data_IF_317273880955
#
_entry.id   IF_317273880955
#
_cell.length_a   1.000
_cell.length_b   1.000
_cell.length_c   1.000
_cell.angle_alpha   90.00
_cell.angle_beta   90.00
_cell.angle_gamma   90.00
#
_symmetry.space_group_name_H-M   'P 1'
#
loop_
_entity.id
_entity.type
_entity.pdbx_description
1 polymer ?
#
# COMPACT_ATOMS: atom_id res chain seq x y z
N UNK A 1 -8.26 15.77 -21.76
CA UNK A 1 -9.27 15.09 -21.75
C UNK A 1 -9.68 14.44 -23.16
N UNK A 2 -9.43 13.06 -23.35
CA UNK A 2 -10.01 12.18 -24.32
C UNK A 2 -11.52 11.91 -23.63
N UNK A 3 -12.63 11.45 -24.56
CA UNK A 3 -13.51 10.54 -23.78
C UNK A 3 -13.27 9.45 -23.72
N UNK A 4 -12.27 8.72 -23.19
CA UNK A 4 -11.84 7.60 -22.52
C UNK A 4 -11.82 7.45 -21.78
N UNK A 5 -11.59 9.11 -20.89
CA UNK A 5 -10.94 9.33 -19.45
C UNK A 5 -11.96 10.27 -18.33
N UNK A 6 -12.42 9.51 -17.37
CA UNK A 6 -12.86 11.03 -15.99
C UNK A 6 -11.75 11.35 -15.09
N UNK A 7 -11.92 12.31 -15.42
CA UNK A 7 -10.96 13.27 -14.24
C UNK A 7 -11.19 12.53 -12.70
N UNK A 8 -10.21 12.14 -11.78
CA UNK A 8 -10.47 11.93 -11.11
C UNK A 8 -8.98 12.59 -10.04
N UNK A 9 -9.69 12.95 -9.11
CA UNK A 9 -8.22 14.35 -8.01
C UNK A 9 -8.76 13.15 -6.65
N UNK A 10 -6.64 13.25 -6.04
CA UNK A 10 -6.63 12.90 -5.05
C UNK A 10 -6.37 13.77 -3.86
N UNK A 11 -7.44 12.94 -2.39
CA UNK A 11 -7.26 14.64 -1.49
C UNK A 11 -5.51 13.98 -0.89
N UNK A 12 -5.38 15.24 -0.58
CA UNK A 12 -4.52 15.18 0.37
C UNK A 12 -4.50 14.80 1.99
N UNK A 13 -3.62 13.28 2.27
CA UNK A 13 -4.40 12.93 3.47
C UNK A 13 -5.35 11.81 3.33
N UNK A 14 -4.81 11.03 1.77
CA UNK A 14 -6.54 10.00 1.81
C UNK A 14 -5.70 8.49 1.71
N UNK A 15 -6.54 7.33 2.12
CA UNK A 15 -5.78 6.75 1.64
C UNK A 15 -6.79 6.18 0.97
N UNK A 16 -6.47 5.09 -0.21
CA UNK A 16 -6.93 4.42 -1.53
C UNK A 16 -6.67 3.13 -1.40
N UNK A 17 -7.89 1.99 -1.33
CA UNK A 17 -7.74 0.62 -1.46
C UNK A 17 -8.05 0.39 -2.87
N UNK A 18 -7.46 -0.64 -3.72
CA UNK A 18 -7.73 -1.13 -5.18
C UNK A 18 -7.89 -2.34 -4.94
N UNK A 19 -8.70 -3.38 -5.91
CA UNK A 19 -8.06 -4.72 -6.09
C UNK A 19 -7.00 -4.15 -7.59
N UNK A 20 -5.84 -5.00 -7.17
CA UNK A 20 -4.85 -4.97 -8.19
C UNK A 20 -5.31 -6.36 -8.99
N UNK A 21 -5.64 -6.77 -8.74
CA UNK A 21 -5.64 -8.43 -9.48
C UNK A 21 -6.99 -7.90 -10.30
N UNK A 22 -7.22 -8.83 -11.82
CA UNK A 22 -8.42 -8.48 -12.40
C UNK A 22 -10.19 -9.10 -11.35
N UNK A 23 -10.94 -8.84 -11.68
CA UNK A 23 -12.41 -9.47 -10.76
C UNK A 23 -13.44 -8.63 -11.32
N UNK A 24 -13.79 -9.90 -11.87
CA UNK A 24 -15.08 -9.58 -12.64
C UNK A 24 -16.62 -9.79 -12.23
N UNK A 25 -16.31 -10.59 -10.83
CA UNK A 25 -17.58 -11.51 -10.63
C UNK A 25 -16.94 -11.36 -9.03
N UNK A 26 -17.47 -10.71 -8.04
CA UNK A 26 -17.17 -10.66 -6.78
C UNK A 26 -18.16 -12.19 -5.80
N UNK A 27 -18.92 -12.92 -6.70
CA UNK A 27 -19.67 -13.66 -5.92
C UNK A 27 -18.58 -14.90 -6.13
N UNK A 28 -17.57 -14.97 -7.38
CA UNK A 28 -16.56 -16.12 -7.51
C UNK A 28 -15.75 -16.01 -7.41
N UNK A 29 -14.76 -14.72 -7.33
CA UNK A 29 -13.82 -14.60 -7.79
C UNK A 29 -13.10 -13.90 -6.20
N UNK A 30 -12.36 -13.73 -5.77
CA UNK A 30 -11.66 -13.15 -4.76
C UNK A 30 -10.69 -11.50 -4.92
N UNK A 31 -10.29 -10.89 -4.70
CA UNK A 31 -9.29 -9.95 -4.53
C UNK A 31 -8.27 -10.80 -3.78
N UNK A 32 -7.14 -10.94 -4.50
CA UNK A 32 -5.82 -11.74 -3.69
C UNK A 32 -4.70 -10.71 -3.76
N UNK A 33 -4.41 -9.69 -5.11
CA UNK A 33 -3.55 -8.45 -4.63
C UNK A 33 -4.25 -7.49 -4.40
N UNK A 34 -3.93 -6.69 -3.57
CA UNK A 34 -4.70 -5.16 -2.62
C UNK A 34 -3.74 -3.89 -3.38
N UNK A 35 -3.91 -3.13 -3.92
CA UNK A 35 -3.17 -1.66 -3.93
C UNK A 35 -3.44 -0.60 -3.07
N UNK A 36 -2.13 0.27 -2.50
CA UNK A 36 -3.13 0.75 -1.54
C UNK A 36 -2.41 2.08 -2.03
N UNK A 37 -2.95 2.93 -2.18
CA UNK A 37 -2.34 4.66 -2.45
C UNK A 37 -2.71 5.55 -1.36
N UNK A 38 -2.06 5.89 -1.07
CA UNK A 38 -1.35 7.11 0.08
C UNK A 38 -0.66 8.47 -0.45
N UNK A 39 -1.25 9.43 0.22
CA UNK A 39 -1.53 10.70 -0.19
C UNK A 39 -0.89 11.49 1.21
N UNK A 40 0.48 11.78 1.39
CA UNK A 40 1.21 11.48 2.44
C UNK A 40 0.99 12.83 3.62
N UNK A 41 0.28 13.70 2.83
CA UNK A 41 0.62 15.56 3.26
C UNK A 41 -0.33 15.46 4.70
N UNK A 42 -0.79 15.00 5.20
CA UNK A 42 -1.18 15.15 6.88
C UNK A 42 -1.35 13.45 7.04
N UNK A 43 -1.49 12.94 8.17
CA UNK A 43 -1.78 11.71 9.24
C UNK A 43 -3.22 11.50 8.80
N UNK A 44 -3.31 10.64 8.16
CA UNK A 44 -4.65 9.73 8.10
C UNK A 44 -4.99 8.47 8.69
N UNK A 45 -5.71 7.57 8.18
CA UNK A 45 -6.47 6.39 8.84
C UNK A 45 -7.15 6.03 8.08
N UNK A 46 -7.58 4.23 7.35
CA UNK A 46 -7.99 3.84 6.83
C UNK A 46 -8.70 2.53 7.40
N UNK A 47 -10.11 2.24 7.38
CA UNK A 47 -10.61 0.45 7.98
C UNK A 47 -10.35 -0.11 7.28
N UNK A 48 -9.39 -0.98 6.27
CA UNK A 48 -9.77 -1.80 5.15
C UNK A 48 -10.85 -3.57 5.92
N UNK A 49 -11.99 -3.79 5.41
CA UNK A 49 -12.95 -4.76 6.11
C UNK A 49 -12.81 -5.76 5.13
N UNK A 50 -12.63 -6.89 5.76
CA UNK A 50 -13.26 -8.19 4.92
C UNK A 50 -14.34 -9.15 5.67
N UNK A 51 -15.13 -10.05 5.07
CA UNK A 51 -15.74 -10.75 5.55
C UNK A 51 -16.38 -11.55 4.42
N UNK A 52 -17.16 -12.55 4.47
CA UNK A 52 -17.62 -13.40 3.35
C UNK A 52 -18.56 -12.76 2.34
N UNK A 53 -19.19 -11.50 2.93
CA UNK A 53 -19.95 -10.96 1.85
C UNK A 53 -21.06 -11.22 1.71
N UNK A 54 -21.85 -12.84 2.17
CA UNK A 54 -22.82 -13.38 2.14
C UNK A 54 -23.65 -13.95 3.26
N UNK A 55 -23.33 -13.78 3.91
CA UNK A 55 -23.91 -14.66 5.86
C UNK A 55 -23.62 -13.31 6.58
N UNK A 56 -24.27 -13.40 7.69
CA UNK A 56 -24.29 -12.61 9.16
C UNK A 56 -23.10 -13.41 9.90
N UNK A 57 -22.47 -14.13 9.22
CA UNK A 57 -21.23 -14.79 10.75
C UNK A 57 -20.59 -13.24 10.98
N UNK A 58 -20.27 -12.06 10.66
CA UNK A 58 -19.75 -11.30 10.59
C UNK A 58 -20.49 -10.42 12.38
N UNK A 59 -21.60 -11.07 12.86
CA UNK A 59 -22.12 -11.03 14.15
C UNK A 59 -21.76 -11.48 14.70
N UNK A 60 -21.24 -12.68 15.07
CA UNK A 60 -20.39 -13.44 15.89
C UNK A 60 -18.86 -13.23 15.72
N UNK A 61 -18.57 -12.63 14.82
CA UNK A 61 -17.03 -12.11 15.14
C UNK A 61 -15.94 -12.63 13.57
N UNK A 62 -16.86 -13.23 12.58
CA UNK A 62 -16.13 -13.62 11.69
C UNK A 62 -16.27 -12.75 10.66
N UNK A 63 -15.06 -11.87 10.95
CA UNK A 63 -14.91 -10.62 9.55
C UNK A 63 -13.34 -10.34 10.06
N UNK A 64 -12.31 -9.90 9.16
CA UNK A 64 -11.34 -9.18 9.38
C UNK A 64 -11.16 -7.51 9.14
N UNK A 65 -10.64 -6.96 9.95
CA UNK A 65 -10.69 -5.21 10.66
C UNK A 65 -8.63 -5.16 10.10
N UNK A 66 -8.42 -4.26 9.16
CA UNK A 66 -6.94 -3.95 9.30
C UNK A 66 -7.10 -2.47 9.50
N UNK A 67 -6.65 -1.92 10.50
CA UNK A 67 -6.44 -0.32 10.90
C UNK A 67 -5.28 0.30 10.25
N UNK A 68 -5.25 0.86 8.84
CA UNK A 68 -4.12 1.31 8.46
C UNK A 68 -3.84 3.10 8.77
N UNK A 69 -2.31 3.08 9.33
CA UNK A 69 -2.68 4.48 9.93
C UNK A 69 -1.22 4.92 9.39
N UNK A 70 -0.75 6.43 8.64
CA UNK A 70 -0.18 6.77 7.41
C UNK A 70 0.23 7.67 8.67
N UNK A 71 1.53 7.93 9.31
CA UNK A 71 2.41 9.40 9.98
C UNK A 71 3.09 9.46 8.65
N UNK A 72 3.01 11.30 8.08
CA UNK A 72 3.93 11.21 7.37
C UNK A 72 4.84 12.53 8.39
N UNK A 73 6.27 12.50 7.08
CA UNK A 73 7.51 13.06 8.00
C UNK A 73 8.71 12.57 7.05
N UNK A 74 9.95 12.74 6.90
CA UNK A 74 11.49 12.70 6.42
C UNK A 74 11.00 10.84 6.72
N UNK A 75 10.59 10.22 6.95
CA UNK A 75 10.20 9.26 7.37
C UNK A 75 8.18 8.91 6.90
N UNK A 76 7.70 8.29 6.09
CA UNK A 76 6.65 7.97 5.97
C UNK A 76 6.12 6.55 6.54
N UNK A 77 5.58 6.40 7.96
CA UNK A 77 5.59 5.16 8.49
C UNK A 77 4.17 4.92 8.03
N UNK A 78 3.73 3.89 7.59
CA UNK A 78 2.31 2.91 7.44
C UNK A 78 2.41 2.10 8.39
N UNK A 79 1.36 2.24 9.40
CA UNK A 79 1.28 0.73 9.98
C UNK A 79 -0.25 0.41 10.04
N UNK A 80 -0.12 -1.13 10.04
CA UNK A 80 -1.34 -2.23 9.56
C UNK A 80 -1.58 -2.35 11.14
N UNK A 81 -2.44 -2.62 11.67
CA UNK A 81 -3.35 -3.11 12.81
C UNK A 81 -4.15 -4.24 12.65
N UNK A 82 -4.55 -5.05 13.34
CA UNK A 82 -5.41 -6.22 12.77
C UNK A 82 -6.25 -6.85 13.67
N UNK A 83 -7.56 -6.96 13.61
CA UNK A 83 -8.69 -7.54 14.68
C UNK A 83 -9.31 -8.41 14.04
N UNK A 84 -9.92 -9.34 14.77
CA UNK A 84 -10.67 -10.97 13.86
C UNK A 84 -9.45 -11.66 13.33
N UNK A 85 -10.55 -12.71 12.61
CA UNK A 85 -9.93 -13.93 12.31
C UNK A 85 -9.99 -14.18 11.13
N UNK A 86 -11.20 -13.79 9.93
CA UNK A 86 -11.49 -13.94 8.63
C UNK A 86 -10.52 -14.33 7.95
N UNK A 87 -10.37 -15.36 7.27
CA UNK A 87 -8.99 -15.44 6.47
C UNK A 87 -8.95 -14.78 5.26
N UNK A 88 -8.35 -13.48 5.05
CA UNK A 88 -7.75 -13.29 3.96
C UNK A 88 -7.39 -13.84 2.86
N UNK A 89 -8.32 -13.70 1.37
CA UNK A 89 -7.25 -14.04 0.20
C UNK A 89 -6.21 -13.30 -0.68
N UNK A 90 -5.86 -12.06 0.15
CA UNK A 90 -4.59 -10.78 -0.29
C UNK A 90 -3.81 -11.37 0.39
N UNK A 91 -2.95 -11.70 -0.69
CA UNK A 91 -1.62 -12.85 -0.48
C UNK A 91 -0.66 -11.23 -1.04
N UNK A 92 -0.43 -10.29 -1.77
CA UNK A 92 -0.12 -9.62 -2.25
C UNK A 92 0.31 -7.97 -2.40
N UNK A 93 0.98 -7.03 -1.72
CA UNK A 93 0.12 -5.98 -1.63
C UNK A 93 0.48 -4.78 -2.52
N UNK A 94 0.19 -3.88 -2.94
CA UNK A 94 0.98 -2.62 -4.03
C UNK A 94 1.14 -1.47 -3.23
N UNK A 95 2.05 -0.88 -2.20
CA UNK A 95 1.63 0.54 -1.91
C UNK A 95 2.68 1.12 -2.60
N UNK A 96 1.19 2.56 -2.88
CA UNK A 96 2.04 3.70 -3.68
C UNK A 96 2.01 5.00 -2.63
N UNK A 97 3.34 5.15 -2.52
CA UNK A 97 3.29 6.34 -1.79
C UNK A 97 3.52 7.40 -2.99
N UNK A 98 2.85 8.51 -2.82
CA UNK A 98 2.54 9.71 -3.33
C UNK A 98 4.16 10.68 -2.76
N UNK A 99 4.97 11.29 -3.34
CA UNK A 99 6.07 12.04 -2.69
C UNK A 99 6.00 12.67 -4.50
N UNK A 100 6.07 13.79 -4.55
CA UNK A 100 6.63 14.40 -5.86
C UNK A 100 7.93 15.17 -5.76
N UNK A 101 8.93 15.38 -4.36
CA UNK A 101 9.89 16.05 -4.16
C UNK A 101 10.67 15.13 -4.77
N UNK A 102 11.20 13.85 -3.74
CA UNK A 102 12.05 12.91 -4.33
C UNK A 102 11.91 11.62 -4.25
N UNK A 103 12.78 10.34 -4.66
CA UNK A 103 12.69 9.16 -4.53
C UNK A 103 13.04 8.91 -2.91
N UNK A 104 12.60 7.86 -2.12
CA UNK A 104 13.00 7.94 -1.27
C UNK A 104 14.71 6.78 -0.85
N UNK A 105 15.52 6.92 -0.11
CA UNK A 105 17.00 6.35 0.01
C UNK A 105 16.51 4.89 0.68
N UNK A 106 15.51 4.32 1.41
CA UNK A 106 15.75 2.93 1.58
C UNK A 106 13.61 2.66 2.21
N UNK A 107 13.45 1.58 1.83
CA UNK A 107 12.17 1.13 2.40
C UNK A 107 11.93 -0.33 3.25
N UNK A 108 11.69 0.07 4.08
CA UNK A 108 11.60 -1.30 4.82
C UNK A 108 10.15 -1.89 4.90
N UNK A 109 9.35 -3.22 5.13
CA UNK A 109 8.17 -3.89 5.86
C UNK A 109 9.03 -4.91 6.91
N UNK A 110 8.60 -4.42 7.98
CA UNK A 110 9.04 -5.12 9.45
C UNK A 110 10.28 -5.10 9.82
N UNK A 111 10.95 -3.85 9.92
CA UNK A 111 12.46 -3.57 9.66
C UNK A 111 13.80 -4.24 8.60
N UNK A 112 12.77 -5.54 7.99
CA UNK A 112 13.25 -5.82 6.67
C UNK A 112 13.42 -4.64 5.82
N UNK A 113 14.56 -5.05 5.10
CA UNK A 113 14.58 -3.55 3.96
C UNK A 113 14.27 -4.23 2.71
N UNK A 114 13.48 -3.26 1.79
CA UNK A 114 13.13 -3.59 0.14
C UNK A 114 13.78 -3.67 -0.41
N UNK A 115 14.24 -4.67 -1.67
CA UNK A 115 15.16 -4.13 -2.57
C UNK A 115 14.51 -2.93 -3.68
N UNK A 116 15.42 -2.07 -3.92
CA UNK A 116 15.65 -1.14 -4.99
C UNK A 116 15.79 -1.68 -6.35
N UNK A 117 14.79 -1.37 -7.20
CA UNK A 117 15.35 -1.10 -8.77
C UNK A 117 15.02 0.08 -9.37
N UNK A 118 16.08 0.65 -10.66
CA UNK A 118 16.56 1.81 -10.76
C UNK A 118 15.24 1.68 -12.02
N UNK A 119 14.95 0.47 -12.73
CA UNK A 119 14.20 0.42 -14.05
C UNK A 119 12.64 -0.07 -13.46
N UNK A 120 12.12 0.36 -14.38
CA UNK A 120 10.69 0.06 -14.37
C UNK A 120 10.31 -1.85 -14.44
N UNK A 121 10.70 -2.21 -15.90
CA UNK A 121 10.78 -3.45 -16.42
C UNK A 121 11.42 -4.02 -15.90
N UNK A 122 12.52 -4.15 -14.24
CA UNK A 122 12.99 -4.75 -13.57
C UNK A 122 11.78 -5.47 -12.95
N UNK A 123 11.69 -3.95 -11.76
CA UNK A 123 10.61 -3.82 -10.60
C UNK A 123 9.43 -4.33 -11.20
N UNK A 124 8.68 -4.19 -12.77
CA UNK A 124 7.28 -5.33 -12.95
C UNK A 124 7.46 -6.53 -12.80
N UNK A 125 8.42 -7.14 -13.10
CA UNK A 125 9.10 -8.75 -13.21
C UNK A 125 9.49 -8.97 -12.07
N UNK A 126 9.57 -8.36 -11.13
CA UNK A 126 9.93 -8.84 -9.46
C UNK A 126 8.75 -9.43 -8.69
N UNK A 127 8.90 -10.20 -7.82
CA UNK A 127 7.95 -10.62 -6.77
C UNK A 127 7.74 -9.33 -5.61
N UNK A 128 8.85 -8.89 -5.08
CA UNK A 128 9.04 -7.99 -3.95
C UNK A 128 9.96 -6.89 -4.57
N UNK A 129 9.87 -5.76 -3.80
CA UNK A 129 10.96 -3.78 -4.37
C UNK A 129 9.74 -3.10 -4.14
N UNK A 130 11.34 -2.08 -3.88
CA UNK A 130 10.49 -0.81 -4.36
C UNK A 130 10.93 -0.16 -5.93
N UNK A 131 10.56 0.75 -6.59
CA UNK A 131 10.45 1.71 -7.40
C UNK A 131 10.08 2.84 -7.07
N UNK A 132 10.74 3.80 -7.88
CA UNK A 132 10.19 5.57 -8.34
C UNK A 132 9.93 5.87 -9.12
N UNK A 133 8.52 6.14 -9.31
CA UNK A 133 8.35 6.91 -10.73
C UNK A 133 8.70 8.49 -10.76
N UNK A 134 9.71 8.96 -11.60
CA UNK A 134 9.53 10.48 -11.68
C UNK A 134 8.11 11.12 -11.91
N UNK A 135 7.95 10.30 -13.02
CA UNK A 135 6.75 10.84 -14.09
C UNK A 135 5.65 11.17 -13.39
N UNK A 136 5.23 10.12 -12.24
CA UNK A 136 4.24 10.02 -11.47
C UNK A 136 4.71 10.96 -10.30
N UNK A 137 5.42 10.76 -9.64
CA UNK A 137 5.71 11.03 -8.34
C UNK A 137 5.51 10.47 -7.40
N UNK A 138 5.46 9.33 -7.48
CA UNK A 138 5.04 7.98 -6.66
C UNK A 138 6.31 6.81 -6.40
N UNK A 139 6.05 6.43 -5.51
CA UNK A 139 7.26 5.03 -4.97
C UNK A 139 5.97 4.17 -5.26
N UNK A 140 6.57 2.83 -5.51
CA UNK A 140 5.75 1.63 -6.30
C UNK A 140 6.14 0.47 -4.99
N UNK A 141 5.87 0.37 -4.06
CA UNK A 141 6.16 -1.01 -3.05
C UNK A 141 5.73 -2.33 -3.42
N UNK A 142 5.87 -3.44 -3.80
CA UNK A 142 5.41 -4.77 -3.70
C UNK A 142 6.19 -5.35 -2.65
N UNK A 143 5.19 -6.33 -2.21
CA UNK A 143 5.47 -7.12 -0.79
C UNK A 143 4.40 -8.03 -0.59
N UNK A 144 4.53 -9.31 -0.10
CA UNK A 144 3.98 -10.48 0.24
C UNK A 144 3.33 -9.54 2.24
N UNK A 145 1.41 -9.86 1.56
CA UNK A 145 0.81 -9.69 3.06
C UNK A 145 1.51 -10.43 3.99
N UNK A 146 1.60 -9.39 5.13
CA UNK A 146 2.92 -10.44 6.34
C UNK A 146 1.13 -10.81 7.22
N UNK A 147 0.38 -10.82 6.89
CA UNK A 147 -1.25 -11.65 7.70
C UNK A 147 -1.22 -11.17 9.19
N UNK A 148 -0.45 -10.23 9.44
CA UNK A 148 0.13 -10.10 10.91
C UNK A 148 -0.12 -8.45 11.23
N UNK A 149 -0.08 -8.00 12.44
CA UNK A 149 0.34 -6.85 12.57
C UNK A 149 1.57 -6.09 11.92
N UNK A 150 1.79 -5.23 11.45
CA UNK A 150 3.26 -4.79 10.81
C UNK A 150 3.26 -3.40 10.60
N UNK A 151 4.55 -3.05 10.23
CA UNK A 151 4.93 -1.08 9.82
C UNK A 151 5.40 -1.45 8.09
N UNK A 152 5.39 -0.20 7.57
CA UNK A 152 5.91 -0.28 6.31
C UNK A 152 6.40 1.19 6.86
N UNK A 153 7.87 1.58 6.12
CA UNK A 153 8.62 2.96 6.44
C UNK A 153 9.37 2.61 5.57
N UNK A 154 9.14 3.90 4.61
CA UNK A 154 9.33 4.80 3.54
C UNK A 154 10.40 6.40 4.04
N UNK A 155 12.07 5.98 4.29
CA UNK A 155 12.66 7.26 4.31
C UNK A 155 13.07 7.79 3.35
N UNK A 156 12.37 8.93 3.76
CA UNK A 156 12.97 10.45 2.34
C UNK A 156 13.69 11.25 2.97
N UNK A 157 14.47 10.77 4.20
CA UNK A 157 15.88 11.52 4.57
C UNK A 157 16.88 12.19 3.87
N UNK A 158 17.29 13.17 3.73
CA UNK A 158 18.40 13.65 3.21
C UNK A 158 20.22 12.97 3.52
N UNK A 159 20.44 12.39 2.60
CA UNK A 159 21.94 11.90 3.09
C UNK A 159 22.79 12.91 3.13
N UNK A 160 23.10 13.14 4.35
CA UNK A 160 24.41 14.09 4.59
C UNK A 160 25.61 13.03 4.41
N UNK A 161 26.35 13.81 2.87
CA UNK A 161 27.77 12.96 2.78
C UNK A 161 28.52 13.28 3.55
N UNK A 162 28.69 14.66 4.66
CA UNK A 162 29.55 15.16 5.60
C UNK A 162 29.99 14.44 6.58
N UNK A 163 29.59 12.94 6.48
CA UNK A 163 29.38 12.43 8.12
C UNK A 163 30.47 10.94 7.75
N UNK A 164 31.17 10.89 6.66
CA UNK A 164 31.53 9.89 6.08
C UNK A 164 32.90 10.17 6.11
#
# INVERSE_FOLDING_TARGET
MTIDSVPLFVIGGSITLFAANEVRNLHSEAVTDLEILVAPDQACHFTHYEDDGKSLAYKTGAYLKEEIHVEPGEQVKVTVKRTGDYPTQIEKILLKIINHEKAPFWVTIDDQLVPHFQHHKQFEAAKEGWYYSQTMGQVFIKYQNPKADYQAVISFENFDLLGM
#
